data_IF_769072371184
#
_entry.id   IF_769072371184
#
_cell.length_a   1.000
_cell.length_b   1.000
_cell.length_c   1.000
_cell.angle_alpha   90.00
_cell.angle_beta   90.00
_cell.angle_gamma   90.00
#
_symmetry.space_group_name_H-M   'P 1'
#
loop_
_entity.id
_entity.type
_entity.pdbx_description
1 polymer ?
#
# COMPACT_ATOMS: atom_id res chain seq x y z
N UNK A 1 -6.08 4.65 12.08
CA UNK A 1 -4.71 5.04 11.51
C UNK A 1 -3.96 3.59 11.28
N UNK A 2 -4.09 3.11 12.80
CA UNK A 2 -3.44 1.89 12.87
C UNK A 2 -3.48 0.45 11.88
N UNK A 3 -4.82 0.47 11.55
CA UNK A 3 -5.26 -0.27 10.25
C UNK A 3 -4.76 -0.24 9.08
N UNK A 4 -3.94 0.86 8.49
CA UNK A 4 -3.56 1.39 7.18
C UNK A 4 -1.80 0.94 7.77
N UNK A 5 -1.34 1.41 8.69
CA UNK A 5 -0.01 1.01 9.09
C UNK A 5 0.10 -0.46 9.14
N UNK A 6 -0.64 -1.10 9.61
CA UNK A 6 -0.54 -2.62 9.46
C UNK A 6 -0.59 -3.51 8.23
N UNK A 7 -1.00 -2.64 7.47
CA UNK A 7 -1.23 -3.06 5.87
C UNK A 7 -0.16 -2.89 5.48
N UNK A 8 0.29 -1.19 5.34
CA UNK A 8 1.65 -1.49 5.09
C UNK A 8 2.55 -2.14 5.58
N UNK A 9 2.79 -2.36 6.93
CA UNK A 9 3.66 -3.40 7.31
C UNK A 9 3.80 -4.78 6.66
N UNK A 10 2.79 -5.28 6.40
CA UNK A 10 2.53 -6.72 6.26
C UNK A 10 2.77 -6.79 5.01
N UNK A 11 2.21 -5.97 3.72
CA UNK A 11 2.69 -5.67 2.61
C UNK A 11 4.23 -5.81 2.45
N UNK A 12 5.05 -4.78 3.25
CA UNK A 12 6.17 -4.87 3.25
C UNK A 12 7.07 -5.85 3.60
N UNK A 13 6.56 -6.36 4.68
CA UNK A 13 7.26 -7.58 5.18
C UNK A 13 6.97 -9.27 4.23
N UNK A 14 5.87 -9.18 3.36
CA UNK A 14 5.73 -9.89 2.42
C UNK A 14 6.42 -9.76 1.24
N UNK A 15 6.67 -8.69 0.69
CA UNK A 15 7.83 -7.91 0.00
C UNK A 15 8.68 -8.53 0.38
N UNK A 16 9.46 -8.19 1.31
CA UNK A 16 10.77 -8.89 2.07
C UNK A 16 10.81 -10.18 2.06
N UNK A 17 9.94 -10.94 2.51
CA UNK A 17 9.97 -12.57 1.79
C UNK A 17 9.86 -12.97 0.98
N UNK A 18 9.60 -12.39 0.23
CA UNK A 18 9.04 -12.34 -1.37
C UNK A 18 10.85 -12.45 -2.09
N UNK A 19 11.67 -11.68 -1.28
CA UNK A 19 12.74 -11.11 -1.98
C UNK A 19 13.79 -11.85 -1.16
N UNK A 20 13.41 -12.38 -0.27
CA UNK A 20 14.41 -13.04 0.56
C UNK A 20 14.15 -14.74 -0.16
N UNK A 21 13.00 -15.27 -0.64
CA UNK A 21 12.37 -16.63 -1.31
C UNK A 21 13.31 -16.67 -2.54
N UNK A 22 13.49 -15.45 -3.30
CA UNK A 22 13.83 -15.45 -4.72
C UNK A 22 15.27 -15.12 -4.77
N UNK A 23 15.55 -14.52 -3.32
CA UNK A 23 17.61 -14.27 -3.23
C UNK A 23 17.91 -15.83 -3.42
N UNK A 24 17.42 -17.11 -2.23
CA UNK A 24 17.58 -18.46 -2.10
C UNK A 24 17.40 -19.09 -3.64
N UNK A 25 17.01 -18.47 -4.38
CA UNK A 25 16.19 -19.65 -5.45
C UNK A 25 17.16 -19.50 -6.63
N UNK A 26 18.43 -18.66 -5.97
CA UNK A 26 19.83 -18.02 -6.61
C UNK A 26 21.32 -18.56 -6.59
N UNK A 27 21.66 -19.40 -7.59
CA UNK A 27 23.07 -19.91 -6.96
C UNK A 27 23.91 -19.21 -6.15
N UNK A 28 23.85 -17.92 -6.02
CA UNK A 28 24.14 -16.83 -4.97
C UNK A 28 23.74 -16.73 -3.95
N UNK A 29 22.53 -17.45 -3.39
CA UNK A 29 21.97 -17.06 -2.04
C UNK A 29 21.58 -18.61 -1.55
N UNK A 30 21.46 -19.56 -2.22
CA UNK A 30 21.09 -20.78 -1.68
C UNK A 30 22.11 -22.18 -2.31
N UNK A 31 21.67 -23.19 -2.13
CA UNK A 31 22.41 -24.28 -2.24
C UNK A 31 22.18 -24.68 -3.91
N UNK A 32 21.72 -24.16 -4.81
CA UNK A 32 21.47 -23.81 -6.37
C UNK A 32 20.55 -23.39 -7.05
N UNK A 33 20.37 -23.26 -8.14
CA UNK A 33 19.44 -22.76 -9.06
C UNK A 33 17.92 -23.59 -8.51
N UNK A 34 16.90 -22.54 -8.46
CA UNK A 34 15.53 -23.67 -7.80
C UNK A 34 14.00 -22.67 -8.98
N UNK A 35 14.09 -22.60 -9.57
CA UNK A 35 13.14 -21.93 -10.84
C UNK A 35 11.76 -22.24 -9.69
N UNK A 36 11.05 -23.00 -9.32
CA UNK A 36 9.91 -23.04 -9.02
C UNK A 36 9.73 -22.64 -7.66
N UNK A 37 11.16 -22.31 -6.80
CA UNK A 37 10.90 -21.73 -5.77
C UNK A 37 10.85 -20.09 -6.13
N UNK A 38 11.52 -19.75 -7.41
CA UNK A 38 11.48 -18.34 -7.84
C UNK A 38 10.03 -17.64 -8.20
N UNK A 39 9.22 -18.72 -8.77
CA UNK A 39 7.60 -18.94 -9.41
C UNK A 39 6.81 -18.19 -8.27
N UNK A 40 6.84 -19.11 -6.92
CA UNK A 40 6.49 -18.98 -6.14
C UNK A 40 6.60 -17.49 -5.49
N UNK A 41 7.81 -17.27 -4.95
CA UNK A 41 8.02 -15.72 -4.78
C UNK A 41 7.17 -14.82 -5.51
N UNK A 42 7.42 -14.63 -6.87
CA UNK A 42 6.95 -14.05 -7.71
C UNK A 42 5.19 -13.96 -7.44
N UNK A 43 4.65 -14.74 -7.50
CA UNK A 43 3.24 -15.14 -6.85
C UNK A 43 2.80 -14.50 -5.83
N UNK A 44 3.57 -14.75 -4.49
CA UNK A 44 3.43 -13.99 -3.46
C UNK A 44 4.00 -12.70 -3.45
N UNK A 45 4.47 -11.51 -4.30
CA UNK A 45 5.11 -10.63 -4.20
C UNK A 45 3.67 -10.11 -4.60
N UNK A 46 2.65 -10.84 -5.56
CA UNK A 46 1.58 -9.99 -6.28
C UNK A 46 0.97 -9.46 -4.73
N UNK A 47 0.35 -10.27 -3.75
CA UNK A 47 -0.70 -9.90 -2.70
C UNK A 47 -0.07 -8.49 -2.14
N UNK A 48 1.31 -8.92 -1.85
CA UNK A 48 1.99 -8.08 -0.75
C UNK A 48 1.72 -6.75 -1.37
N UNK A 49 2.45 -6.49 -2.68
CA UNK A 49 1.62 -5.19 -3.39
C UNK A 49 0.86 -4.75 -3.69
N UNK A 50 -0.42 -5.74 -3.10
CA UNK A 50 -1.91 -4.95 -3.69
C UNK A 50 -1.90 -4.48 -2.49
N UNK A 51 -1.65 -5.35 -1.11
CA UNK A 51 -1.89 -4.47 0.21
C UNK A 51 -1.32 -3.24 0.50
N UNK A 52 -0.12 -3.06 -0.13
CA UNK A 52 0.33 -1.12 -0.28
C UNK A 52 -0.32 -0.64 -0.84
N UNK A 53 -0.77 -1.23 -2.06
CA UNK A 53 -1.92 -0.24 -3.00
C UNK A 53 -2.53 0.11 -2.50
N UNK A 54 -3.69 -0.92 -1.53
CA UNK A 54 -4.82 -0.70 -1.04
C UNK A 54 -4.42 0.16 0.34
N UNK A 55 -3.70 -0.01 1.04
CA UNK A 55 -3.37 1.13 1.93
C UNK A 55 -2.76 2.68 1.36
N UNK A 56 -2.37 3.17 0.42
CA UNK A 56 -1.85 3.94 -0.23
C UNK A 56 -2.72 4.61 -0.71
N UNK A 57 -4.19 4.34 -1.41
CA UNK A 57 -5.22 4.66 -2.07
C UNK A 57 -5.99 4.91 -0.56
N UNK A 58 -6.46 4.05 -0.09
CA UNK A 58 -7.12 4.72 1.44
C UNK A 58 -6.93 5.89 2.38
N UNK A 59 -5.57 6.29 2.02
CA UNK A 59 -4.64 7.51 2.54
C UNK A 59 -4.91 8.56 1.76
N UNK A 60 -5.27 8.36 0.46
CA UNK A 60 -5.57 9.15 -0.44
C UNK A 60 -6.91 9.74 -0.40
N UNK A 61 -8.01 8.87 -0.93
CA UNK A 61 -9.17 9.02 -0.17
C UNK A 61 -9.59 9.73 1.10
N UNK A 62 -8.86 9.60 1.77
CA UNK A 62 -9.03 10.20 2.98
C UNK A 62 -8.65 11.86 3.28
N UNK A 63 -7.96 12.01 2.32
CA UNK A 63 -7.02 13.12 1.97
C UNK A 63 -8.38 13.80 1.38
N UNK A 64 -8.52 13.63 0.02
CA UNK A 64 -9.64 13.90 -0.82
C UNK A 64 -10.50 14.39 0.23
N UNK A 65 -11.46 13.40 1.24
CA UNK A 65 -12.44 13.79 1.80
C UNK A 65 -12.19 14.51 2.98
N UNK A 66 -11.25 15.49 2.74
CA UNK A 66 -10.95 16.04 3.97
C UNK A 66 -11.13 17.26 3.53
N UNK A 67 -10.09 17.27 2.19
CA UNK A 67 -9.82 18.49 1.18
C UNK A 67 -11.66 19.31 0.67
N UNK A 68 -12.36 18.05 0.74
CA UNK A 68 -14.01 18.33 0.35
C UNK A 68 -14.63 19.05 1.47
N UNK A 69 -14.07 18.57 2.77
CA UNK A 69 -14.87 19.02 3.52
C UNK A 69 -14.44 20.52 3.94
N UNK A 70 -13.17 20.83 4.30
CA UNK A 70 -12.91 22.22 4.03
C UNK A 70 -13.22 23.19 3.20
N UNK A 71 -13.62 22.67 1.82
CA UNK A 71 -14.22 23.30 0.48
C UNK A 71 -15.69 23.67 0.74
N UNK A 72 -16.00 22.50 1.24
CA UNK A 72 -17.77 22.99 1.44
C UNK A 72 -18.17 23.83 2.92
N UNK A 73 -17.25 23.87 3.99
CA UNK A 73 -17.16 24.61 4.97
C UNK A 73 -16.60 25.98 4.38
N UNK A 74 -15.90 26.23 3.78
CA UNK A 74 -15.57 27.81 3.40
C UNK A 74 -16.24 27.95 2.32
N UNK A 75 -16.83 27.46 1.57
CA UNK A 75 -18.66 27.80 0.60
C UNK A 75 -19.50 28.04 1.45
N UNK A 76 -20.08 27.14 2.91
CA UNK A 76 -20.76 27.81 3.78
C UNK A 76 -20.76 29.21 4.32
N UNK A 77 -19.54 29.35 4.76
CA UNK A 77 -18.86 30.57 5.25
C UNK A 77 -19.14 31.64 3.93
N UNK A 78 -18.96 31.53 2.98
CA UNK A 78 -18.96 32.46 2.19
C UNK A 78 -20.37 32.82 1.71
N UNK A 79 -21.43 32.18 1.75
CA UNK A 79 -22.48 31.76 1.68
C UNK A 79 -23.44 32.78 2.70
N UNK A 80 -23.03 32.47 3.91
CA UNK A 80 -23.02 33.12 5.16
C UNK A 80 -22.96 34.75 4.85
N UNK A 81 -21.94 34.83 4.64
CA UNK A 81 -21.86 36.35 4.48
C UNK A 81 -22.06 37.18 3.11
N UNK A 82 -22.50 36.37 2.11
CA UNK A 82 -23.07 37.10 1.50
C UNK A 82 -24.71 37.08 1.24
N UNK A 83 -25.34 36.77 2.53
CA UNK A 83 -26.63 37.08 3.28
C UNK A 83 -27.54 36.11 2.25
N UNK A 84 -27.33 35.11 1.67
CA UNK A 84 -28.08 34.37 1.24
C UNK A 84 -28.33 33.11 2.18
#
# INVERSE_FOLDING_TARGET
>A
MILLRILQVVGVAGILACAHLAWQATPWGGEGWARARLLYAGAGAIPALALLGIASLCAALRRQAQEIAALKDTLARIEKRLGA
#
